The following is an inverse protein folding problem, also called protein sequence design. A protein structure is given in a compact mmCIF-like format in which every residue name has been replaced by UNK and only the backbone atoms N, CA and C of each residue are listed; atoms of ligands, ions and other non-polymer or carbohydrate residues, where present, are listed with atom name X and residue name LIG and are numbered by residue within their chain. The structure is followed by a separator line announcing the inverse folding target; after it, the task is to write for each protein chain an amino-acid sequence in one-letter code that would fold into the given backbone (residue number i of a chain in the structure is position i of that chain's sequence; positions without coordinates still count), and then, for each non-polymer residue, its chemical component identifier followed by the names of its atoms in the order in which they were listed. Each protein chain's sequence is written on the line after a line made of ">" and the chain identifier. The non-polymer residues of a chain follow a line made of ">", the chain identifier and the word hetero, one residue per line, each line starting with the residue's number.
data_IF_699817794687
#
_entry.id   IF_699817794687
#
_cell.length_a   1.000
_cell.length_b   1.000
_cell.length_c   1.000
_cell.angle_alpha   90.00
_cell.angle_beta   90.00
_cell.angle_gamma   90.00
#
_symmetry.space_group_name_H-M   'P 1'
#
loop_
_entity.id
_entity.type
_entity.pdbx_description
1 polymer ?
#
# COMPACT_ATOMS: atom_id res chain seq x y z
N UNK A 1 5.10 37.32 16.85
CA UNK A 1 4.57 37.74 17.93
C UNK A 1 4.97 38.87 18.07
N UNK A 2 4.53 40.76 17.92
CA UNK A 2 5.41 41.72 18.79
C UNK A 2 4.33 41.95 20.00
N UNK A 3 5.59 41.86 20.80
CA UNK A 3 4.93 42.14 21.93
C UNK A 3 5.17 43.38 22.55
N UNK A 4 3.84 44.58 22.93
CA UNK A 4 3.72 45.33 23.71
C UNK A 4 3.70 45.64 25.40
N UNK A 5 5.36 44.97 25.84
CA UNK A 5 5.23 45.18 27.10
C UNK A 5 5.24 44.32 28.20
N UNK A 6 5.79 42.71 28.43
CA UNK A 6 5.16 42.18 29.36
C UNK A 6 6.17 40.93 29.30
N UNK A 7 5.75 39.42 30.34
CA UNK A 7 6.25 38.62 30.35
C UNK A 7 6.00 38.19 28.85
N UNK A 8 7.44 37.29 28.39
CA UNK A 8 7.27 36.43 26.91
C UNK A 8 6.55 35.44 27.24
N UNK A 9 5.34 34.89 26.62
CA UNK A 9 4.81 33.38 26.88
C UNK A 9 6.06 32.57 26.43
N UNK A 10 5.98 31.33 27.51
CA UNK A 10 6.51 30.41 26.84
C UNK A 10 5.97 29.74 26.36
N UNK A 11 6.60 29.11 24.90
CA UNK A 11 6.55 28.58 24.13
C UNK A 11 6.23 26.76 24.00
N UNK A 12 5.33 26.08 24.54
CA UNK A 12 5.65 24.27 24.45
C UNK A 12 5.59 23.87 23.27
N UNK A 13 6.05 22.47 23.05
CA UNK A 13 6.30 21.88 21.56
C UNK A 13 6.71 20.72 21.83
N UNK A 14 6.18 19.96 21.11
CA UNK A 14 6.26 18.02 21.14
C UNK A 14 7.82 18.10 21.61
N UNK A 15 8.45 17.21 22.09
CA UNK A 15 9.83 16.93 22.60
C UNK A 15 10.01 15.56 21.47
N UNK A 16 10.64 15.64 20.48
CA UNK A 16 10.84 14.88 19.69
C UNK A 16 11.20 13.57 20.25
N UNK A 17 11.96 13.68 21.05
CA UNK A 17 13.27 12.37 21.75
C UNK A 17 12.13 11.50 22.60
N UNK A 18 10.99 12.11 22.89
CA UNK A 18 9.93 11.72 24.12
C UNK A 18 9.39 10.12 24.33
N UNK A 19 9.50 9.79 22.31
CA UNK A 19 9.63 8.44 22.19
C UNK A 19 9.55 8.44 20.67
N UNK A 20 9.60 6.96 20.11
CA UNK A 20 10.02 6.75 18.92
C UNK A 20 8.90 5.58 18.77
N UNK A 21 8.47 5.41 17.22
CA UNK A 21 7.86 4.56 16.84
C UNK A 21 8.35 3.96 15.46
N UNK A 22 7.77 2.32 14.89
CA UNK A 22 8.73 1.59 14.00
C UNK A 22 7.31 1.29 13.31
N UNK A 23 7.68 1.89 11.82
CA UNK A 23 6.75 0.91 10.99
C UNK A 23 7.48 -0.63 10.12
N UNK A 24 6.44 -1.41 9.88
CA UNK A 24 7.50 -1.94 9.04
C UNK A 24 6.40 -2.62 7.58
N UNK A 25 6.78 -2.57 6.82
CA UNK A 25 5.77 -2.68 5.65
C UNK A 25 6.33 -4.44 5.12
N UNK A 26 5.66 -5.15 4.64
CA UNK A 26 5.56 -6.58 4.43
C UNK A 26 5.65 -6.60 2.92
N UNK A 27 6.68 -6.92 2.10
CA UNK A 27 6.60 -6.96 0.35
C UNK A 27 6.70 -8.79 0.33
N UNK A 28 6.51 -9.19 -0.88
CA UNK A 28 6.48 -10.65 -1.57
C UNK A 28 7.77 -10.97 -1.50
N UNK A 29 8.85 -10.39 -1.50
CA UNK A 29 10.67 -10.76 -1.40
C UNK A 29 11.36 -9.46 -0.56
N UNK A 30 10.76 -8.93 -0.27
CA UNK A 30 11.23 -8.01 0.50
C UNK A 30 10.45 -7.34 2.19
N UNK A 31 11.26 -6.62 2.89
CA UNK A 31 10.44 -5.64 4.07
C UNK A 31 10.84 -4.76 4.06
N UNK A 32 10.44 -3.39 4.36
CA UNK A 32 10.72 -2.28 4.61
C UNK A 32 11.01 -1.88 6.37
N UNK A 33 11.92 -1.46 6.56
CA UNK A 33 11.97 -1.25 8.23
C UNK A 33 12.17 0.54 8.45
N UNK A 34 11.19 1.07 9.50
CA UNK A 34 11.53 2.55 9.44
C UNK A 34 11.47 3.10 10.74
N UNK A 35 12.27 3.78 11.07
CA UNK A 35 11.72 4.62 12.78
C UNK A 35 11.36 5.77 12.25
N UNK A 36 10.37 6.27 13.03
CA UNK A 36 10.14 7.85 13.51
C UNK A 36 9.92 8.49 14.94
N UNK A 37 10.51 9.50 14.99
CA UNK A 37 10.55 10.13 16.22
C UNK A 37 9.52 10.43 16.88
N UNK A 38 8.69 11.39 17.86
CA UNK A 38 7.70 11.75 18.22
C UNK A 38 6.79 12.45 17.76
N UNK A 39 7.05 13.54 17.07
CA UNK A 39 6.72 13.99 16.18
C UNK A 39 6.67 13.80 14.52
N UNK A 40 6.87 12.41 14.09
CA UNK A 40 6.79 11.75 12.94
C UNK A 40 7.79 12.12 11.70
N UNK A 41 8.90 12.56 12.47
CA UNK A 41 10.35 12.60 11.75
C UNK A 41 11.11 11.56 11.56
N UNK A 42 11.07 11.04 10.15
CA UNK A 42 11.67 9.67 9.70
C UNK A 42 13.64 10.31 10.07
N UNK A 43 13.71 9.35 11.18
CA UNK A 43 15.07 9.02 11.83
C UNK A 43 16.02 8.00 11.15
N UNK A 44 15.70 6.77 11.30
CA UNK A 44 15.88 5.75 10.50
C UNK A 44 15.08 5.12 9.15
N UNK A 45 15.64 4.24 8.22
CA UNK A 45 14.85 3.81 7.38
C UNK A 45 15.23 2.55 6.91
N UNK A 46 15.45 1.52 6.50
CA UNK A 46 15.71 0.51 5.66
C UNK A 46 14.56 0.04 4.28
N UNK A 47 15.50 -0.15 3.34
CA UNK A 47 14.28 -0.29 2.05
C UNK A 47 14.89 -1.82 1.87
N UNK A 48 14.18 -2.42 1.29
CA UNK A 48 14.36 -3.52 0.53
C UNK A 48 15.29 -4.62 0.94
N UNK A 49 14.71 -4.84 2.22
CA UNK A 49 15.93 -5.91 3.31
C UNK A 49 15.32 -7.24 2.77
N UNK A 50 15.65 -8.21 1.80
CA UNK A 50 16.02 -9.63 1.58
C UNK A 50 14.64 -10.03 2.51
N UNK A 51 13.79 -10.76 1.83
CA UNK A 51 12.49 -11.49 2.78
C UNK A 51 11.82 -12.26 1.88
N UNK A 52 11.78 -13.51 1.97
CA UNK A 52 10.56 -14.12 1.18
C UNK A 52 9.61 -14.64 2.04
N UNK A 53 8.72 -13.65 1.56
CA UNK A 53 6.99 -13.76 2.37
C UNK A 53 6.88 -15.29 2.72
N UNK A 54 6.97 -15.94 3.58
CA UNK A 54 6.00 -17.44 3.46
C UNK A 54 4.82 -17.59 4.64
N UNK A 55 4.23 -17.66 4.36
CA UNK A 55 2.73 -18.19 5.34
C UNK A 55 3.09 -19.46 5.91
N UNK A 56 3.66 -19.08 7.08
CA UNK A 56 4.50 -20.29 8.08
C UNK A 56 4.83 -19.85 8.88
N UNK A 57 5.37 -20.54 9.99
CA UNK A 57 5.93 -19.99 11.73
C UNK A 57 7.04 -19.75 11.14
N UNK A 58 7.66 -20.57 10.21
CA UNK A 58 9.12 -20.21 9.99
C UNK A 58 9.34 -18.53 9.63
N UNK A 59 8.45 -18.22 8.66
CA UNK A 59 8.24 -16.97 7.81
C UNK A 59 8.06 -16.33 8.90
N UNK A 60 7.51 -16.35 9.53
CA UNK A 60 7.12 -15.38 10.85
C UNK A 60 8.00 -15.16 12.06
N UNK A 61 8.85 -16.03 11.97
CA UNK A 61 9.74 -16.66 13.32
C UNK A 61 11.24 -15.23 12.57
N UNK A 62 11.64 -15.80 10.93
CA UNK A 62 12.22 -14.57 10.37
C UNK A 62 12.07 -13.10 10.01
N UNK A 63 10.50 -13.20 10.07
CA UNK A 63 9.98 -11.46 9.77
C UNK A 63 10.48 -10.69 11.16
N UNK A 64 10.09 -12.09 12.27
CA UNK A 64 10.92 -11.11 13.96
C UNK A 64 12.17 -10.82 14.84
N UNK A 65 12.98 -11.50 13.61
CA UNK A 65 14.37 -11.81 13.52
C UNK A 65 14.82 -10.62 12.58
N UNK A 66 13.97 -10.18 12.04
CA UNK A 66 14.54 -9.22 10.89
C UNK A 66 14.09 -7.68 11.46
N UNK A 67 13.26 -7.52 12.32
CA UNK A 67 12.56 -6.72 13.09
C UNK A 67 13.89 -6.51 14.09
N UNK A 68 13.97 -7.50 14.76
CA UNK A 68 14.67 -7.56 16.13
C UNK A 68 16.07 -6.66 15.74
N UNK A 69 16.60 -7.63 14.66
CA UNK A 69 18.21 -7.23 14.12
C UNK A 69 18.03 -5.90 13.91
N UNK A 70 16.85 -4.80 13.33
CA UNK A 70 17.01 -3.59 12.92
C UNK A 70 17.25 -2.74 14.75
N UNK A 71 15.99 -3.51 15.41
CA UNK A 71 15.69 -2.72 16.58
C UNK A 71 17.45 -2.97 17.59
N UNK A 72 18.30 -4.00 17.43
CA UNK A 72 19.36 -3.95 18.33
C UNK A 72 20.58 -2.92 17.73
N UNK A 73 20.24 -2.60 16.38
CA UNK A 73 21.08 -1.38 15.90
C UNK A 73 20.64 -0.39 15.97
N UNK A 74 19.43 0.23 17.07
CA UNK A 74 19.39 1.50 17.44
C UNK A 74 20.10 1.62 18.57
N UNK A 75 20.36 2.90 18.68
CA UNK A 75 21.27 3.90 20.31
C UNK A 75 19.80 3.98 20.84
N UNK A 76 18.96 3.46 20.60
CA UNK A 76 17.64 4.09 21.64
C UNK A 76 17.32 3.09 22.76
N UNK A 77 17.01 3.58 24.25
CA UNK A 77 16.45 2.56 24.93
C UNK A 77 15.17 1.90 24.92
N UNK A 78 14.69 0.94 24.89
CA UNK A 78 13.77 -0.39 24.49
C UNK A 78 12.11 0.39 25.23
N UNK A 79 12.29 1.02 26.20
CA UNK A 79 11.36 1.82 26.95
C UNK A 79 10.74 3.36 26.42
N UNK A 80 11.96 3.59 25.00
CA UNK A 80 11.42 4.56 24.41
C UNK A 80 10.62 4.49 22.87
N UNK A 81 10.68 2.87 22.92
CA UNK A 81 10.01 2.49 21.33
C UNK A 81 8.61 2.52 22.19
N UNK A 82 7.55 3.24 21.61
CA UNK A 82 6.53 2.92 22.22
C UNK A 82 5.34 2.07 21.57
N UNK A 83 5.36 1.99 19.96
CA UNK A 83 4.92 0.93 19.62
C UNK A 83 5.33 1.07 17.58
N UNK A 84 5.20 -0.44 17.50
CA UNK A 84 5.60 -1.55 15.91
C UNK A 84 4.17 -1.33 15.65
N UNK A 85 4.34 -0.73 14.53
CA UNK A 85 2.75 -1.04 13.24
C UNK A 85 4.00 -2.53 12.37
N UNK A 86 3.00 -3.63 12.01
CA UNK A 86 3.53 -4.24 10.59
C UNK A 86 2.20 -4.50 9.88
N UNK A 87 2.53 -3.82 8.54
CA UNK A 87 1.67 -3.95 7.46
C UNK A 87 1.30 -5.50 6.96
N UNK A 88 0.29 -5.97 6.87
CA UNK A 88 -0.10 -7.00 6.48
C UNK A 88 -0.78 -6.93 5.20
N UNK A 89 -0.59 -7.80 4.04
CA UNK A 89 -1.48 -7.86 2.94
C UNK A 89 -2.70 -9.07 3.53
N UNK A 90 -3.48 -8.61 2.39
CA UNK A 90 -5.15 -8.93 2.64
C UNK A 90 -5.58 -7.97 4.28
N UNK A 91 -6.75 -9.31 4.59
CA UNK A 91 -8.00 -9.09 5.63
C UNK A 91 -7.27 -8.85 7.11
N UNK A 92 -7.18 -7.70 7.39
CA UNK A 92 -7.10 -7.66 8.68
C UNK A 92 -8.08 -6.85 9.28
N UNK A 93 -8.14 -6.76 10.37
CA UNK A 93 -8.90 -6.43 11.54
C UNK A 93 -7.75 -5.22 12.45
N UNK A 94 -7.64 -4.54 12.46
CA UNK A 94 -6.49 -3.40 13.26
C UNK A 94 -6.43 -3.16 14.82
N UNK A 95 -8.55 -3.64 14.85
CA UNK A 95 -8.82 -2.99 16.54
C UNK A 95 -8.71 -4.03 17.34
N UNK A 96 -9.44 -5.13 16.75
CA UNK A 96 -8.73 -6.88 16.70
C UNK A 96 -7.67 -7.37 16.95
N UNK A 97 -6.64 -6.98 16.10
CA UNK A 97 -5.51 -7.44 15.83
C UNK A 97 -5.14 -8.71 14.98
N UNK A 98 -6.25 -9.28 14.46
CA UNK A 98 -6.34 -10.56 13.98
C UNK A 98 -5.61 -10.16 12.13
N UNK A 99 -4.99 -11.25 11.54
CA UNK A 99 -5.02 -11.54 10.47
C UNK A 99 -5.75 -12.58 9.71
N UNK A 100 -6.47 -12.38 8.89
CA UNK A 100 -7.17 -13.51 7.97
C UNK A 100 -6.61 -14.23 6.80
N UNK A 101 -6.11 -13.34 6.14
CA UNK A 101 -5.20 -13.87 5.38
C UNK A 101 -3.83 -14.49 5.36
N UNK A 102 -2.99 -13.79 6.11
CA UNK A 102 -1.35 -14.60 6.48
C UNK A 102 -1.39 -14.47 7.95
N UNK A 103 -0.32 -14.98 8.41
CA UNK A 103 -0.19 -15.38 9.62
C UNK A 103 -1.13 -16.18 10.63
N UNK A 104 -1.66 -16.70 9.96
CA UNK A 104 -3.50 -16.52 11.02
C UNK A 104 -3.34 -18.29 11.35
N UNK A 105 -2.18 -18.74 12.23
CA UNK A 105 -1.93 -20.17 12.61
C UNK A 105 -2.90 -20.59 13.88
N UNK A 106 -2.70 -19.40 14.79
CA UNK A 106 -3.38 -19.55 16.06
C UNK A 106 -4.69 -18.91 15.73
N UNK A 107 -5.54 -19.79 16.88
CA UNK A 107 -6.87 -18.55 16.79
C UNK A 107 -6.70 -17.71 18.17
N UNK A 108 -5.49 -16.87 17.57
CA UNK A 108 -5.00 -15.45 18.14
C UNK A 108 -4.96 -14.45 17.75
N UNK A 109 -4.79 -13.44 18.20
CA UNK A 109 -4.49 -11.76 17.58
C UNK A 109 -3.00 -11.97 16.59
N UNK A 110 -3.10 -11.88 15.85
CA UNK A 110 -1.28 -11.22 15.15
C UNK A 110 -0.69 -10.67 15.73
N UNK A 111 -1.01 -9.57 16.51
CA UNK A 111 -0.83 -8.50 16.95
C UNK A 111 0.03 -8.82 18.58
N UNK A 112 -0.83 -9.63 18.92
CA UNK A 112 -0.11 -10.50 20.26
C UNK A 112 0.78 -11.28 20.24
N UNK A 113 1.11 -12.38 19.35
CA UNK A 113 1.73 -13.16 18.48
C UNK A 113 3.06 -12.69 18.84
N UNK A 114 3.43 -11.32 17.80
CA UNK A 114 4.06 -9.97 17.19
C UNK A 114 4.41 -9.93 18.78
N UNK A 115 4.29 -9.06 19.53
CA UNK A 115 4.14 -8.48 20.93
C UNK A 115 5.19 -9.13 21.90
N UNK A 116 4.16 -10.94 21.91
CA UNK A 116 5.38 -11.58 22.52
C UNK A 116 7.30 -11.81 22.27
N UNK A 117 6.75 -12.18 20.68
CA UNK A 117 7.46 -12.31 20.35
C UNK A 117 8.79 -11.63 20.14
N UNK A 118 8.43 -9.85 19.98
CA UNK A 118 9.61 -9.04 20.13
C UNK A 118 9.37 -8.45 21.56
N UNK A 119 9.09 -8.37 22.33
CA UNK A 119 8.87 -8.21 23.74
C UNK A 119 8.51 -6.13 23.79
N UNK A 120 8.01 -6.05 22.67
CA UNK A 120 6.85 -4.51 22.27
C UNK A 120 5.85 -4.72 22.01
N UNK A 121 5.32 -3.56 22.37
CA UNK A 121 3.73 -3.35 21.61
C UNK A 121 3.94 -3.72 20.28
N UNK A 122 2.74 -4.06 19.49
CA UNK A 122 2.87 -4.47 18.11
C UNK A 122 1.08 -4.19 17.91
N UNK A 123 1.10 -3.25 16.95
CA UNK A 123 -0.51 -3.06 16.21
C UNK A 123 -0.08 -3.68 14.91
N UNK A 124 -1.45 -4.09 14.21
CA UNK A 124 -1.02 -4.42 12.31
C UNK A 124 -2.42 -3.53 11.98
N UNK A 125 -2.09 -3.46 10.82
CA UNK A 125 -2.63 -2.65 9.52
C UNK A 125 -3.08 -3.76 8.28
N UNK A 126 -3.62 -3.33 7.55
CA UNK A 126 -3.76 -3.72 6.11
C UNK A 126 -2.54 -2.73 5.46
N UNK A 127 -1.85 -3.50 4.34
CA UNK A 127 -0.73 -2.39 3.63
C UNK A 127 -1.56 -1.49 2.69
N UNK A 128 -2.31 -1.93 1.90
CA UNK A 128 -2.91 -0.79 1.04
C UNK A 128 -3.75 0.46 2.09
N UNK A 129 -4.37 0.03 3.34
CA UNK A 129 -4.27 1.28 4.17
C UNK A 129 -3.17 1.84 4.39
N UNK A 130 -2.03 1.57 5.31
CA UNK A 130 -1.27 1.97 5.21
C UNK A 130 -0.45 2.71 4.32
N UNK A 131 -0.75 2.29 2.96
CA UNK A 131 0.23 3.58 2.02
C UNK A 131 -1.15 4.40 1.93
N UNK A 132 -2.53 4.34 1.85
CA UNK A 132 -3.44 5.51 1.82
C UNK A 132 -3.24 6.60 3.10
N UNK A 133 -2.57 6.14 3.95
CA UNK A 133 -2.74 7.00 5.33
C UNK A 133 -1.08 7.82 5.24
N UNK A 134 -0.20 6.82 4.62
CA UNK A 134 1.29 7.62 4.81
C UNK A 134 0.88 8.92 3.29
N UNK A 135 0.39 8.37 2.22
CA UNK A 135 0.33 9.72 1.28
C UNK A 135 -0.99 10.69 2.03
N UNK A 136 -1.89 10.22 2.89
CA UNK A 136 -2.57 11.56 3.35
C UNK A 136 -1.54 12.17 4.75
N UNK A 137 -0.82 12.10 5.27
CA UNK A 137 0.21 12.41 6.29
C UNK A 137 1.34 13.56 5.95
N UNK A 138 1.95 12.66 4.87
CA UNK A 138 3.52 12.70 4.37
C UNK A 138 3.01 12.75 2.30
N UNK A 139 2.68 12.55 1.90
CA UNK A 139 2.67 12.59 0.96
C UNK A 139 1.81 13.79 -0.60
N UNK A 140 0.75 13.63 -1.17
CA UNK A 140 0.43 14.25 -2.18
C UNK A 140 -0.67 15.00 -1.35
N UNK A 141 -1.15 14.54 -0.37
CA UNK A 141 -2.63 15.12 0.18
C UNK A 141 -2.11 16.89 0.59
N UNK A 142 -3.27 17.71 0.67
CA UNK A 142 -2.67 19.75 0.66
C UNK A 142 -3.92 19.70 1.61
N UNK A 143 -4.47 18.90 2.53
CA UNK A 143 -5.89 19.38 3.38
C UNK A 143 -7.26 18.74 3.23
N UNK A 144 -7.19 17.70 1.63
CA UNK A 144 -8.19 17.54 0.98
C UNK A 144 -8.70 16.24 2.35
N UNK A 145 -10.02 15.76 2.63
CA UNK A 145 -10.56 15.10 3.75
C UNK A 145 -11.11 14.12 2.84
N UNK A 146 -11.56 13.54 1.81
CA UNK A 146 -12.41 12.60 1.11
C UNK A 146 -11.49 12.29 -0.29
N UNK A 147 -11.00 11.07 0.27
CA UNK A 147 -9.54 10.77 -0.73
C UNK A 147 -9.96 8.94 -0.92
N UNK A 148 -9.87 8.60 -2.00
CA UNK A 148 -9.21 7.84 -2.38
C UNK A 148 -7.90 6.80 -3.07
N UNK A 149 -7.35 6.25 -2.27
CA UNK A 149 -6.23 5.45 -2.91
C UNK A 149 -6.21 4.61 -3.57
N UNK A 150 -5.95 4.33 -4.64
CA UNK A 150 -5.66 2.99 -5.34
C UNK A 150 -4.32 2.33 -5.88
N UNK A 151 -4.25 1.15 -4.94
CA UNK A 151 -2.85 0.49 -5.35
C UNK A 151 -3.16 -0.70 -5.69
N UNK A 152 -2.41 -0.54 -6.67
CA UNK A 152 -2.43 -1.09 -8.36
C UNK A 152 -0.49 -2.06 -8.10
N UNK A 153 -0.14 -2.87 -7.20
CA UNK A 153 0.75 -3.72 -7.06
C UNK A 153 0.91 -4.99 -7.42
N UNK A 154 0.99 -6.31 -7.18
CA UNK A 154 0.73 -7.49 -7.79
C UNK A 154 -0.61 -7.85 -7.64
N UNK A 155 -1.52 -7.06 -6.39
CA UNK A 155 -2.64 -7.24 -6.39
C UNK A 155 -3.14 -5.98 -6.43
N UNK A 156 -4.34 -5.84 -6.19
CA UNK A 156 -5.49 -4.32 -6.85
C UNK A 156 -6.28 -4.11 -5.07
N UNK A 157 -6.16 -2.75 -4.53
CA UNK A 157 -7.02 -2.70 -3.75
C UNK A 157 -6.84 -1.58 -3.21
N UNK A 158 -8.09 -0.54 -2.40
CA UNK A 158 -8.46 0.52 -2.15
C UNK A 158 -8.16 0.81 -0.67
N UNK A 159 -7.44 1.88 -0.42
CA UNK A 159 -8.09 2.63 0.67
C UNK A 159 -8.85 3.59 0.70
N UNK A 160 -9.54 3.78 1.75
CA UNK A 160 -10.68 5.17 1.88
C UNK A 160 -10.39 5.89 2.93
N UNK A 161 -10.29 7.39 2.54
CA UNK A 161 -10.54 8.14 3.61
C UNK A 161 -11.58 8.98 3.73
N UNK A 162 -12.01 9.21 4.62
CA UNK A 162 -14.15 10.37 4.70
C UNK A 162 -13.70 11.08 5.80
N UNK A 163 -14.04 12.03 5.59
CA UNK A 163 -13.98 13.80 6.67
C UNK A 163 -12.79 13.71 7.36
N UNK A 164 -11.09 13.52 6.87
CA UNK A 164 -9.99 12.69 6.99
C UNK A 164 -9.56 11.51 8.07
N UNK A 165 -10.51 10.50 8.15
CA UNK A 165 -10.43 9.43 9.08
C UNK A 165 -10.58 8.05 8.04
N UNK A 166 -9.52 7.50 8.13
CA UNK A 166 -9.27 6.02 7.79
C UNK A 166 -10.55 5.30 7.63
N UNK A 167 -11.21 5.29 6.76
CA UNK A 167 -12.76 4.08 6.59
C UNK A 167 -12.09 2.47 6.71
N UNK A 168 -12.61 1.68 7.88
CA UNK A 168 -12.13 0.35 7.75
C UNK A 168 -13.34 -0.84 7.85
N UNK A 169 -14.69 -0.21 7.46
CA UNK A 169 -15.91 -0.93 7.84
C UNK A 169 -15.77 -1.36 8.95
N UNK A 170 -16.73 -2.58 8.71
CA UNK A 170 -17.33 -3.12 10.19
C UNK A 170 -16.30 -3.76 10.70
N UNK A 171 -15.38 -4.62 10.04
CA UNK A 171 -14.46 -5.37 10.51
C UNK A 171 -13.23 -5.32 10.07
N UNK A 172 -12.66 -4.19 9.37
CA UNK A 172 -11.66 -3.83 8.94
C UNK A 172 -11.30 -4.43 7.57
N UNK A 173 -12.26 -4.44 6.93
CA UNK A 173 -12.31 -5.27 5.01
C UNK A 173 -12.94 -4.37 4.33
N UNK A 174 -12.94 -2.90 4.60
CA UNK A 174 -13.03 -2.32 3.65
C UNK A 174 -11.94 -2.08 2.50
N UNK A 175 -12.42 -1.60 1.11
CA UNK A 175 -11.44 -1.42 0.36
C UNK A 175 -11.36 -2.54 -0.42
N UNK A 176 -11.60 -3.78 -0.38
CA UNK A 176 -11.82 -4.92 -0.77
C UNK A 176 -12.16 -4.73 -2.71
N UNK A 177 -11.94 -3.78 -3.38
CA UNK A 177 -11.99 -3.70 -4.67
C UNK A 177 -11.59 -4.56 -5.71
N UNK A 178 -10.27 -5.15 -5.73
CA UNK A 178 -9.98 -6.22 -6.23
C UNK A 178 -10.88 -7.01 -7.01
N UNK A 179 -11.77 -7.54 -5.27
CA UNK A 179 -12.61 -8.37 -5.91
C UNK A 179 -14.03 -8.48 -6.15
N UNK A 180 -14.50 -7.27 -6.51
CA UNK A 180 -15.66 -6.53 -6.99
C UNK A 180 -15.61 -7.57 -8.55
N UNK A 181 -16.79 -8.68 -8.40
CA UNK A 181 -17.20 -9.21 -10.04
C UNK A 181 -17.17 -8.16 -10.68
N UNK A 182 -16.82 -7.84 -11.78
CA UNK A 182 -16.47 -7.09 -12.78
C UNK A 182 -16.60 -7.39 -14.29
N UNK A 183 -16.36 -8.79 -14.33
CA UNK A 183 -16.07 -9.41 -15.59
C UNK A 183 -16.41 -10.68 -15.83
N UNK A 184 -16.98 -10.78 -16.71
CA UNK A 184 -18.02 -12.34 -17.06
C UNK A 184 -16.75 -13.17 -17.46
N UNK A 185 -15.63 -13.74 -17.35
CA UNK A 185 -14.89 -14.63 -17.44
C UNK A 185 -14.54 -15.81 -16.64
N UNK A 186 -13.50 -16.91 -16.98
CA UNK A 186 -13.50 -18.18 -16.36
C UNK A 186 -12.31 -18.13 -15.28
N UNK A 187 -11.15 -17.13 -15.22
CA UNK A 187 -10.70 -16.99 -14.29
C UNK A 187 -10.58 -16.91 -12.55
N UNK A 188 -9.87 -17.60 -12.55
CA UNK A 188 -10.24 -18.11 -10.70
C UNK A 188 -9.24 -16.77 -10.14
N UNK A 189 -10.01 -16.00 -9.28
CA UNK A 189 -8.91 -15.37 -8.44
C UNK A 189 -8.55 -15.80 -7.22
N UNK A 190 -7.58 -15.55 -6.55
CA UNK A 190 -6.77 -16.41 -5.71
C UNK A 190 -8.13 -16.08 -4.27
N UNK A 191 -8.92 -15.22 -4.26
CA UNK A 191 -10.20 -15.38 -3.19
C UNK A 191 -10.88 -16.54 -3.57
N UNK A 192 -10.71 -17.41 -4.83
CA UNK A 192 -11.73 -18.79 -5.37
C UNK A 192 -12.99 -18.03 -6.03
N UNK A 193 -13.20 -16.99 -6.43
CA UNK A 193 -13.99 -16.43 -7.26
C UNK A 193 -13.82 -15.96 -8.69
N UNK A 194 -14.64 -15.83 -9.66
CA UNK A 194 -14.42 -15.62 -10.88
C UNK A 194 -14.65 -14.15 -11.30
N UNK A 195 -14.75 -13.49 -12.15
CA UNK A 195 -14.43 -12.31 -12.82
C UNK A 195 -14.07 -10.78 -12.41
N UNK A 196 -13.57 -11.89 -10.79
CA UNK A 196 -12.77 -10.22 -9.86
C UNK A 196 -11.93 -9.15 -10.57
N UNK A 197 -11.88 -7.73 -10.65
CA UNK A 197 -11.31 -6.85 -11.29
C UNK A 197 -9.75 -7.02 -11.16
N UNK A 198 -9.33 -7.62 -10.05
CA UNK A 198 -7.87 -7.98 -9.89
C UNK A 198 -7.30 -8.89 -10.81
N UNK A 199 -8.06 -9.79 -11.12
CA UNK A 199 -7.60 -11.18 -12.39
C UNK A 199 -7.56 -10.50 -13.71
N UNK A 200 -8.18 -8.96 -14.02
CA UNK A 200 -8.14 -8.36 -14.99
C UNK A 200 -7.26 -6.88 -15.49
N UNK A 201 -6.95 -6.35 -13.97
CA UNK A 201 -6.21 -5.01 -13.79
C UNK A 201 -5.43 -4.70 -12.50
N UNK A 202 -4.43 -5.89 -12.40
CA UNK A 202 -3.21 -5.87 -11.54
C UNK A 202 -1.92 -6.31 -11.91
N UNK A 203 -1.45 -6.49 -10.98
CA UNK A 203 0.08 -6.75 -11.53
C UNK A 203 0.60 -8.08 -12.29
N UNK A 204 -0.52 -8.94 -11.08
CA UNK A 204 -0.37 -10.60 -11.65
C UNK A 204 -1.07 -10.47 -12.51
N UNK A 205 -2.88 -10.25 -13.23
CA UNK A 205 -2.69 -9.57 -14.33
C UNK A 205 -1.84 -9.36 -15.70
N UNK A 206 -1.42 -7.81 -15.80
CA UNK A 206 -0.37 -8.12 -16.27
C UNK A 206 0.90 -9.11 -16.65
N UNK A 207 1.28 -9.27 -15.49
CA UNK A 207 2.27 -10.42 -15.58
C UNK A 207 1.53 -11.54 -16.22
N UNK A 208 0.43 -12.23 -16.12
CA UNK A 208 -0.12 -12.97 -16.84
C UNK A 208 -0.35 -13.03 -18.65
N UNK A 209 -1.07 -12.02 -18.43
CA UNK A 209 -1.43 -11.03 -20.12
C UNK A 209 -0.06 -11.23 -20.85
N UNK A 210 1.14 -10.84 -20.14
CA UNK A 210 2.33 -10.37 -20.99
C UNK A 210 3.11 -12.00 -21.37
N UNK A 211 2.96 -12.94 -21.03
CA UNK A 211 3.44 -14.06 -21.01
C UNK A 211 2.33 -14.90 -22.29
N UNK A 212 1.02 -14.66 -21.70
CA UNK A 212 0.37 -15.31 -22.48
C UNK A 212 0.42 -14.87 -24.02
N UNK A 213 0.74 -13.39 -24.57
CA UNK A 213 0.60 -12.43 -25.48
C UNK A 213 1.90 -12.57 -25.96
N UNK A 214 3.11 -12.94 -25.53
CA UNK A 214 4.42 -13.68 -26.07
C UNK A 214 4.49 -14.89 -26.70
N UNK A 215 3.66 -15.99 -25.37
CA UNK A 215 3.59 -17.42 -25.92
C UNK A 215 2.50 -17.43 -27.61
N UNK A 216 1.81 -16.06 -27.49
CA UNK A 216 1.25 -16.37 -28.92
C UNK A 216 1.72 -15.72 -29.72
N UNK A 217 3.36 -15.56 -30.23
CA UNK A 217 4.36 -14.65 -30.98
C UNK A 217 4.08 -13.46 -30.92
N UNK A 218 3.78 -12.74 -30.00
CA UNK A 218 3.91 -11.31 -29.68
C UNK A 218 5.26 -11.01 -29.15
N UNK A 219 6.17 -9.78 -29.94
CA UNK A 219 7.39 -9.27 -29.39
C UNK A 219 7.54 -8.51 -28.21
N UNK A 220 8.40 -8.55 -27.28
CA UNK A 220 8.81 -8.31 -26.44
C UNK A 220 10.64 -8.40 -25.64
N UNK A 221 10.96 -7.10 -25.45
CA UNK A 221 12.08 -7.34 -24.89
C UNK A 221 12.39 -8.64 -24.18
N UNK A 222 11.34 -9.02 -23.50
CA UNK A 222 11.25 -10.47 -22.61
C UNK A 222 11.28 -11.03 -23.05
N UNK A 223 10.91 -11.41 -23.90
CA UNK A 223 10.80 -12.87 -24.88
C UNK A 223 11.73 -13.42 -24.94
N UNK A 224 12.88 -13.84 -24.45
CA UNK A 224 13.95 -14.59 -24.60
C UNK A 224 14.60 -15.14 -23.34
N UNK A 225 13.17 -14.39 -22.45
CA UNK A 225 13.09 -15.20 -20.44
C UNK A 225 11.98 -15.63 -20.16
N UNK A 226 11.22 -16.04 -21.56
CA UNK A 226 10.09 -17.18 -21.50
C UNK A 226 10.36 -18.07 -21.00
N UNK A 227 10.08 -18.93 -19.96
CA UNK A 227 10.37 -20.42 -19.89
C UNK A 227 11.36 -20.54 -18.71
N UNK A 228 12.28 -19.66 -18.44
CA UNK A 228 13.43 -19.56 -17.69
C UNK A 228 12.81 -19.87 -16.04
N UNK A 229 12.63 -21.05 -15.84
CA UNK A 229 11.81 -21.39 -14.47
C UNK A 229 13.04 -21.04 -13.28
N UNK A 230 14.43 -20.75 -13.50
CA UNK A 230 15.53 -20.26 -12.36
C UNK A 230 15.03 -18.67 -12.36
N UNK A 231 14.71 -17.89 -13.31
CA UNK A 231 14.63 -16.98 -13.15
C UNK A 231 13.60 -16.20 -14.24
N UNK A 232 12.44 -16.65 -13.15
CA UNK A 232 11.07 -15.97 -13.92
C UNK A 232 11.55 -14.30 -13.67
N UNK A 233 10.30 -14.11 -15.31
CA UNK A 233 9.93 -12.31 -15.10
C UNK A 233 9.40 -11.86 -14.28
N UNK A 234 9.90 -10.68 -13.58
CA UNK A 234 9.59 -10.06 -12.35
C UNK A 234 8.83 -8.63 -12.37
N UNK A 235 7.58 -8.11 -12.27
CA UNK A 235 6.63 -7.17 -12.11
C UNK A 235 7.44 -5.77 -12.36
N UNK A 236 8.61 -5.81 -11.51
CA UNK A 236 9.48 -4.67 -11.54
C UNK A 236 10.31 -4.62 -13.31
N UNK A 237 10.85 -6.28 -13.56
CA UNK A 237 11.13 -5.82 -15.12
C UNK A 237 10.01 -5.90 -16.21
N UNK A 238 8.90 -5.90 -16.16
CA UNK A 238 7.88 -5.41 -16.93
C UNK A 238 7.51 -4.21 -16.96
N UNK A 239 7.81 -3.09 -16.02
CA UNK A 239 7.87 -1.68 -15.31
C UNK A 239 9.05 -1.06 -16.15
N UNK A 240 9.89 -1.75 -16.11
CA UNK A 240 11.44 -1.19 -16.22
C UNK A 240 11.37 -1.29 -18.03
N UNK A 241 10.16 -2.46 -18.21
CA UNK A 241 10.31 -2.89 -20.15
C UNK A 241 9.41 -1.39 -20.56
N UNK A 242 8.52 -0.83 -19.80
CA UNK A 242 7.50 0.38 -20.27
C UNK A 242 8.30 1.04 -20.37
N UNK A 243 9.11 1.27 -19.46
CA UNK A 243 10.17 2.67 -18.89
C UNK A 243 10.94 2.89 -20.16
N UNK A 244 11.33 1.25 -20.55
CA UNK A 244 12.23 1.78 -21.84
C UNK A 244 11.62 1.74 -22.91
N UNK A 245 10.40 1.72 -23.76
CA UNK A 245 9.27 2.05 -24.41
C UNK A 245 8.42 0.75 -24.99
N UNK A 246 9.08 -0.72 -24.50
CA UNK A 246 8.78 -1.91 -24.78
C UNK A 246 7.05 -1.73 -25.59
N UNK A 247 6.77 -1.96 -26.57
CA UNK A 247 5.65 -1.65 -27.30
C UNK A 247 4.34 -2.83 -26.83
N UNK A 248 4.81 -4.25 -26.45
CA UNK A 248 3.61 -4.63 -25.96
C UNK A 248 3.45 -4.88 -24.12
N UNK A 249 4.05 -4.66 -23.76
CA UNK A 249 4.08 -3.46 -22.31
C UNK A 249 3.67 -2.58 -22.71
N UNK A 250 3.43 -1.45 -22.65
CA UNK A 250 2.60 -0.45 -23.11
C UNK A 250 1.77 -0.64 -23.20
N UNK A 251 1.04 -1.39 -24.28
CA UNK A 251 -0.42 -1.57 -24.72
C UNK A 251 -0.72 -2.35 -23.66
N UNK A 252 -0.27 -3.36 -23.07
CA UNK A 252 -1.03 -4.10 -21.66
C UNK A 252 -1.45 -3.07 -20.84
N UNK A 253 -0.25 -2.15 -20.28
CA UNK A 253 -0.62 -1.28 -19.41
C UNK A 253 -1.70 -0.04 -19.95
N UNK A 254 -1.78 0.01 -20.59
CA UNK A 254 -3.02 1.14 -21.33
C UNK A 254 -3.97 0.32 -21.44
N UNK A 255 -4.04 -1.15 -21.57
CA UNK A 255 -5.33 -1.56 -21.25
C UNK A 255 -6.21 -2.16 -20.05
N UNK A 256 -4.70 -2.20 -19.11
CA UNK A 256 -5.05 -2.58 -17.87
C UNK A 256 -5.95 -0.88 -17.35
N UNK A 257 -5.22 0.12 -17.55
CA UNK A 257 -5.42 1.24 -16.95
C UNK A 257 -7.26 2.03 -17.56
N UNK A 258 -7.66 1.39 -18.71
CA UNK A 258 -8.46 1.24 -19.18
C UNK A 258 -9.78 0.77 -18.40
N UNK A 259 -9.74 -0.60 -18.11
CA UNK A 259 -10.22 -1.26 -17.14
C UNK A 259 -10.18 -0.73 -16.01
N UNK A 260 -9.27 -0.68 -15.27
CA UNK A 260 -8.98 0.48 -14.14
C UNK A 260 -10.06 1.77 -13.94
N UNK A 261 -9.77 2.39 -15.10
CA UNK A 261 -10.53 4.13 -14.69
C UNK A 261 -11.83 3.91 -14.62
N UNK A 262 -12.61 2.84 -15.33
CA UNK A 262 -14.22 2.22 -15.45
C UNK A 262 -14.53 2.46 -14.35
N UNK A 263 -13.72 1.10 -13.76
CA UNK A 263 -14.24 0.79 -12.41
C UNK A 263 -14.01 2.10 -11.15
N UNK A 264 -13.19 2.87 -11.28
CA UNK A 264 -12.60 4.05 -10.59
C UNK A 264 -13.95 5.26 -10.92
N UNK A 265 -14.39 5.20 -12.22
CA UNK A 265 -15.20 6.06 -12.42
C UNK A 265 -16.77 6.10 -11.57
N UNK A 266 -16.84 4.52 -11.44
CA UNK A 266 -17.42 4.08 -10.47
C UNK A 266 -17.47 4.34 -8.88
N UNK A 267 -16.15 4.42 -8.26
CA UNK A 267 -15.55 4.84 -7.06
C UNK A 267 -15.96 6.37 -6.79
N UNK A 268 -16.05 6.89 -7.93
CA UNK A 268 -15.90 8.49 -7.83
C UNK A 268 -17.67 8.77 -7.75
N UNK A 269 -18.05 8.00 -8.44
CA UNK A 269 -19.81 8.11 -8.61
C UNK A 269 -20.17 8.26 -7.17
N UNK A 270 -20.03 7.15 -6.54
CA UNK A 270 -20.31 6.43 -5.23
C UNK A 270 -20.10 7.50 -3.93
N UNK A 271 -18.42 7.91 -4.34
CA UNK A 271 -17.85 8.36 -2.49
C UNK A 271 -17.60 9.84 -3.15
N UNK A 272 -18.00 10.89 -4.14
CA UNK A 272 -17.41 12.02 -4.96
C UNK A 272 -16.02 12.53 -3.92
N UNK A 273 -15.13 11.77 -3.98
CA UNK A 273 -14.18 11.90 -3.14
C UNK A 273 -13.21 12.98 -3.61
N UNK A 274 -12.35 13.79 -3.06
CA UNK A 274 -11.54 15.22 -3.43
C UNK A 274 -10.62 15.10 -4.06
N UNK A 275 -10.35 13.87 -3.89
CA UNK A 275 -8.68 13.44 -4.26
C UNK A 275 -8.59 11.50 -4.70
N UNK A 276 -8.32 10.91 -5.70
CA UNK A 276 -8.38 9.71 -6.10
C UNK A 276 -6.44 9.77 -6.12
N UNK A 277 -5.97 9.05 -5.60
CA UNK A 277 -4.60 8.67 -5.90
C UNK A 277 -3.71 7.39 -6.64
N UNK A 278 -3.35 7.64 -7.51
CA UNK A 278 -3.18 5.89 -7.86
C UNK A 278 -1.77 5.63 -7.20
N UNK A 279 -1.68 4.30 -7.11
CA UNK A 279 -0.27 4.30 -6.33
C UNK A 279 -0.09 2.83 -6.58
N UNK A 280 0.63 2.52 -6.25
CA UNK A 280 1.57 0.87 -5.96
C UNK A 280 2.53 0.59 -7.13
N UNK A 281 2.57 -0.51 -7.74
CA UNK A 281 3.82 -0.75 -8.38
C UNK A 281 3.90 -0.47 -9.68
N UNK A 282 2.77 -0.35 -10.19
CA UNK A 282 2.21 -0.29 -11.79
C UNK A 282 2.41 1.50 -11.92
N UNK A 283 2.16 2.09 -10.63
CA UNK A 283 2.06 3.63 -10.92
C UNK A 283 3.51 4.56 -11.28
N UNK A 284 4.30 3.35 -11.12
CA UNK A 284 6.06 3.86 -11.96
C UNK A 284 6.39 3.64 -13.11
N UNK A 285 5.24 3.33 -13.71
CA UNK A 285 4.88 3.24 -15.75
C UNK A 285 4.43 4.96 -15.93
N UNK A 286 4.26 6.23 -15.05
CA UNK A 286 3.97 7.22 -15.19
C UNK A 286 2.47 7.45 -16.54
N UNK A 287 2.87 8.35 -17.16
CA UNK A 287 1.48 8.42 -17.97
C UNK A 287 1.30 7.46 -18.87
N UNK A 288 1.64 6.08 -18.82
CA UNK A 288 1.05 5.15 -19.81
C UNK A 288 -0.01 4.70 -18.94
N UNK A 289 0.16 4.21 -17.63
CA UNK A 289 -1.24 4.55 -16.31
C UNK A 289 -2.25 4.93 -15.93
N UNK A 290 -1.37 6.33 -16.44
CA UNK A 290 -2.38 7.23 -15.46
C UNK A 290 -3.77 8.02 -16.69
N UNK A 291 -2.79 8.01 -17.91
CA UNK A 291 -3.19 8.85 -18.89
C UNK A 291 -4.56 7.86 -19.25
N UNK A 292 -4.88 6.73 -19.77
CA UNK A 292 -5.87 5.74 -19.96
C UNK A 292 -6.65 5.87 -18.76
N UNK A 293 -6.63 5.60 -17.37
CA UNK A 293 -7.36 5.72 -16.19
C UNK A 293 -8.17 6.99 -16.49
N UNK A 294 -7.64 8.26 -16.36
CA UNK A 294 -8.12 9.44 -16.46
C UNK A 294 -8.99 9.60 -17.99
N UNK A 295 -9.08 9.25 -18.83
CA UNK A 295 -9.63 8.95 -20.18
C UNK A 295 -11.07 8.28 -19.82
N UNK A 296 -11.12 6.76 -19.01
CA UNK A 296 -11.79 6.38 -18.93
C UNK A 296 -12.86 6.72 -17.70
N UNK A 297 -12.31 7.42 -17.09
CA UNK A 297 -13.21 8.01 -15.98
C UNK A 297 -13.73 9.20 -16.11
N UNK A 298 -13.61 10.23 -17.08
CA UNK A 298 -13.86 11.16 -18.24
C UNK A 298 -15.42 10.56 -18.49
N UNK A 299 -14.96 8.79 -19.39
CA UNK A 299 -16.06 8.81 -20.03
C UNK A 299 -17.02 8.04 -19.11
N UNK A 300 -16.75 7.48 -17.99
CA UNK A 300 -17.77 6.70 -17.57
C UNK A 300 -18.27 7.71 -16.00
N UNK A 301 -17.51 8.52 -15.54
CA UNK A 301 -18.26 9.34 -14.36
C UNK A 301 -19.55 10.56 -14.62
N UNK A 302 -19.58 10.59 -14.00
CA UNK A 302 -20.86 11.94 -14.20
C UNK A 302 -20.25 12.94 -14.31
N UNK A 303 -20.45 13.99 -15.01
CA UNK A 303 -19.90 15.52 -15.59
C UNK A 303 -19.59 16.01 -14.11
N UNK A 304 -20.65 16.40 -13.40
CA UNK A 304 -20.47 17.20 -12.13
C UNK A 304 -19.49 16.63 -10.84
N UNK A 305 -19.38 15.05 -10.88
CA UNK A 305 -19.11 14.31 -9.62
C UNK A 305 -17.77 14.63 -9.70
N UNK A 306 -17.12 14.31 -11.42
CA UNK A 306 -15.78 13.89 -12.02
C UNK A 306 -15.01 16.02 -11.70
N UNK A 307 -15.55 16.21 -11.70
CA UNK A 307 -15.09 17.98 -11.77
C UNK A 307 -14.93 18.49 -10.23
N UNK A 308 -15.27 17.51 -9.27
CA UNK A 308 -15.15 17.74 -7.96
C UNK A 308 -13.49 16.89 -7.60
N UNK A 309 -13.94 15.91 -8.32
CA UNK A 309 -12.33 14.87 -8.16
C UNK A 309 -11.09 15.27 -8.68
N UNK A 310 -10.35 15.30 -8.46
CA UNK A 310 -8.82 15.29 -8.72
C UNK A 310 -8.04 14.14 -8.97
N UNK A 311 -7.25 13.09 -9.89
CA UNK A 311 -6.75 12.11 -9.97
C UNK A 311 -5.19 12.47 -10.24
N UNK A 312 -4.28 11.90 -9.04
CA UNK A 312 -2.96 12.33 -8.71
C UNK A 312 -2.14 11.24 -8.67
N UNK A 313 -0.53 11.07 -8.85
CA UNK A 313 -0.16 9.76 -8.89
C UNK A 313 0.59 9.95 -7.26
N UNK A 314 0.77 8.72 -6.69
CA UNK A 314 1.32 8.93 -4.92
C UNK A 314 2.82 9.51 -4.91
N UNK A 315 2.86 10.36 -4.33
CA UNK A 315 4.35 11.03 -4.17
C UNK A 315 5.14 10.49 -3.51
N UNK A 316 4.86 9.44 -2.51
CA UNK A 316 5.59 8.55 -1.76
C UNK A 316 6.34 7.30 -2.20
N UNK A 317 5.73 7.16 -3.71
CA UNK A 317 5.94 5.52 -4.40
C UNK A 317 6.08 4.35 -3.74
N UNK A 318 6.75 4.04 -3.90
CA UNK A 318 7.70 2.68 -3.36
C UNK A 318 7.64 3.20 -1.82
N UNK A 319 7.97 4.21 -1.18
CA UNK A 319 8.15 4.80 0.40
C UNK A 319 6.39 4.70 1.05
N UNK A 320 5.62 4.82 0.24
CA UNK A 320 3.83 4.78 0.91
C UNK A 320 3.73 4.17 2.11
N UNK A 321 4.08 2.29 1.53
CA UNK A 321 3.54 1.50 2.87
C UNK A 321 4.04 2.10 4.22
N UNK A 322 5.99 2.02 4.03
CA UNK A 322 6.59 2.11 4.81
C UNK A 322 6.59 3.35 5.91
N UNK A 323 6.16 4.75 5.55
CA UNK A 323 5.71 5.76 5.64
C UNK A 323 4.46 5.57 6.54
N UNK A 324 3.44 4.76 5.75
CA UNK A 324 2.13 4.91 6.53
C UNK A 324 2.17 4.05 7.87
N UNK A 325 2.96 3.10 7.53
CA UNK A 325 3.37 2.04 9.19
C UNK A 325 3.75 2.64 9.92
N UNK A 326 4.70 3.76 9.52
CA UNK A 326 5.42 4.25 10.93
C UNK A 326 4.10 5.43 11.66
N UNK A 327 3.35 5.91 10.69
CA UNK A 327 2.58 7.08 10.95
C UNK A 327 1.49 6.19 11.59
N UNK A 328 0.82 4.73 10.98
CA UNK A 328 0.12 3.86 11.96
C UNK A 328 0.56 3.99 13.48
N UNK A 329 1.84 3.24 13.84
CA UNK A 329 2.39 2.92 14.95
C UNK A 329 2.05 4.44 15.77
N UNK A 330 2.49 5.58 15.20
CA UNK A 330 2.06 6.77 15.98
C UNK A 330 0.89 7.02 16.46
N UNK A 331 -0.53 7.05 15.26
CA UNK A 331 -1.31 7.34 15.72
C UNK A 331 -2.26 6.84 16.55
N UNK A 332 -1.84 5.20 16.41
CA UNK A 332 -2.92 4.63 17.47
C UNK A 332 -2.08 4.66 19.46
N UNK A 333 -1.22 5.66 19.26
CA UNK A 333 -0.87 6.03 20.75
C UNK A 333 -2.28 6.68 21.32
N UNK A 334 -2.72 7.75 20.22
CA UNK A 334 -3.77 8.60 20.61
C UNK A 334 -5.09 8.49 20.09
N UNK A 335 -5.45 7.09 19.51
CA UNK A 335 -6.48 6.95 19.48
C UNK A 335 -6.92 5.95 20.85
N UNK A 336 -8.08 6.65 21.76
CA UNK A 336 -8.49 6.25 22.87
C UNK A 336 -9.76 5.80 22.33
#
# INVERSE_FOLDING_TARGET
>A
LETSGGRHPNLYGLNPESGYFIGVDIKRFAINIGLINFKGDMMELKMNIPYKFENSIEGLNELCKLISNFIKKLTIAKEKILNINVNVSGRVNPESGYSFSQFNFEERPLSEVLAEKLGYKVTIDNDTRAMTYGEYLKGCVNGEKDIIFVNISWGLGVGIIIDGKIYTGKSGFSGEFGHTSTFDNEIICHCGKKGCLETEASGSALHRILLERIQNGENSILSSRIGDVNNPITLDEIIASVNKEDLLCIEIVEEIGQKLGKQIAGLINLFNPELVIIGGTISLTGDYITQPIKTAVRKYSLNLVNKDSAIVTSKLKDRAGIVGACMLARSRMFEC
#
